data_IF_911905135462
#
_entry.id   IF_911905135462
#
_cell.length_a   1.000
_cell.length_b   1.000
_cell.length_c   1.000
_cell.angle_alpha   90.00
_cell.angle_beta   90.00
_cell.angle_gamma   90.00
#
_symmetry.space_group_name_H-M   'P 1'
#
loop_
_entity.id
_entity.type
_entity.pdbx_description
1 polymer ?
#
# COMPACT_ATOMS: atom_id res chain seq x y z
N UNK A 1 -6.03 17.80 10.35
CA UNK A 1 -6.03 17.47 9.25
C UNK A 1 -7.69 17.05 9.04
N UNK A 2 -8.54 18.21 8.26
CA UNK A 2 -9.87 17.99 7.69
C UNK A 2 -10.06 16.81 7.39
N UNK A 3 -11.22 15.96 8.12
CA UNK A 3 -11.91 14.23 7.28
C UNK A 3 -12.35 15.16 5.92
N UNK A 4 -12.00 15.75 4.73
CA UNK A 4 -12.78 15.57 3.81
C UNK A 4 -13.69 14.56 3.70
N UNK A 5 -14.83 14.51 3.13
CA UNK A 5 -16.14 13.98 2.90
C UNK A 5 -15.42 12.81 1.63
N UNK A 6 -14.60 12.14 1.12
CA UNK A 6 -14.57 11.32 0.33
C UNK A 6 -16.02 10.52 0.28
N UNK A 7 -16.23 11.06 -1.24
CA UNK A 7 -17.56 10.05 -1.96
C UNK A 7 -17.09 9.12 -3.04
N UNK A 8 -17.94 7.69 -2.90
CA UNK A 8 -17.97 7.09 -4.23
C UNK A 8 -16.80 6.03 -3.54
N UNK A 9 -16.14 5.23 -4.57
CA UNK A 9 -15.21 4.26 -4.38
C UNK A 9 -13.71 4.74 -3.43
N UNK A 10 -13.22 6.16 -3.44
CA UNK A 10 -12.37 6.33 -2.70
C UNK A 10 -12.81 6.45 -0.87
N UNK A 11 -13.82 6.98 -1.03
CA UNK A 11 -14.40 6.71 0.79
C UNK A 11 -14.31 5.25 1.04
N UNK A 12 -14.78 4.31 0.39
CA UNK A 12 -14.96 2.74 0.58
C UNK A 12 -13.69 2.16 1.16
N UNK A 13 -12.17 2.54 0.14
CA UNK A 13 -11.13 2.30 0.17
C UNK A 13 -10.28 3.12 1.40
N UNK A 14 -10.90 4.49 1.82
CA UNK A 14 -10.50 5.05 2.96
C UNK A 14 -10.86 4.40 4.58
N UNK A 15 -12.43 4.06 4.32
CA UNK A 15 -12.65 3.86 5.62
C UNK A 15 -12.27 2.02 5.74
N UNK A 16 -11.72 1.17 4.46
CA UNK A 16 -11.64 -0.34 5.11
C UNK A 16 -9.60 0.43 5.49
N UNK A 17 -9.38 1.18 4.86
CA UNK A 17 -7.80 1.63 5.64
C UNK A 17 -7.60 1.65 7.18
N UNK A 18 -8.58 2.54 7.22
CA UNK A 18 -8.47 3.17 8.77
C UNK A 18 -8.89 1.97 9.98
N UNK A 19 -9.95 1.15 9.04
CA UNK A 19 -10.47 -0.08 9.83
C UNK A 19 -9.08 -0.95 9.90
N UNK A 20 -8.31 -1.26 8.94
CA UNK A 20 -6.83 -1.52 8.99
C UNK A 20 -7.06 -3.32 8.99
N UNK A 21 -8.13 -3.86 9.60
CA UNK A 21 -7.96 -5.56 9.43
C UNK A 21 -7.04 -5.83 8.18
N UNK A 22 -6.79 -7.27 8.63
CA UNK A 22 -5.98 -8.37 7.21
C UNK A 22 -7.01 -8.17 6.08
N UNK A 23 -8.26 -8.19 6.77
CA UNK A 23 -9.51 -8.24 5.37
C UNK A 23 -9.64 -7.06 4.16
N UNK A 24 -9.66 -5.89 5.18
CA UNK A 24 -9.33 -4.51 4.60
C UNK A 24 -8.09 -4.08 3.22
N UNK A 25 -6.94 -4.87 4.24
CA UNK A 25 -5.88 -4.34 3.57
C UNK A 25 -5.96 -5.39 2.23
N UNK A 26 -6.15 -6.57 2.35
CA UNK A 26 -6.40 -7.64 1.16
C UNK A 26 -7.21 -6.77 -0.23
N UNK A 27 -8.78 -6.17 0.79
CA UNK A 27 -9.38 -6.08 -0.24
C UNK A 27 -8.99 -4.45 -0.81
N UNK A 28 -8.39 -4.12 -0.80
CA UNK A 28 -7.45 -2.83 -0.96
C UNK A 28 -6.28 -3.07 -2.15
N UNK A 29 -5.65 -3.98 -1.67
CA UNK A 29 -4.51 -4.25 -2.68
C UNK A 29 -4.98 -5.60 -3.59
N UNK A 30 -5.77 -6.00 -3.70
CA UNK A 30 -6.55 -6.92 -4.48
C UNK A 30 -7.18 -5.65 -5.73
N UNK A 31 -7.25 -4.93 -5.48
CA UNK A 31 -7.57 -3.84 -6.78
C UNK A 31 -6.55 -3.30 -7.71
N UNK A 32 -5.13 -3.75 -7.33
CA UNK A 32 -3.96 -3.48 -7.53
C UNK A 32 -3.14 -4.88 -8.69
N UNK A 33 -3.84 -4.44 -10.05
CA UNK A 33 -3.48 -5.83 -11.33
C UNK A 33 -3.28 -5.09 -12.64
N UNK A 34 -2.26 -5.43 -13.55
CA UNK A 34 -1.87 -5.13 -14.67
C UNK A 34 -2.65 -4.51 -15.55
N UNK A 35 -3.94 -4.79 -15.08
CA UNK A 35 -4.83 -3.61 -15.96
C UNK A 35 -5.51 -2.01 -15.37
N UNK A 36 -5.01 -2.12 -14.04
CA UNK A 36 -5.45 -0.98 -13.04
C UNK A 36 -4.91 0.45 -13.93
N UNK A 37 -6.10 1.24 -13.79
CA UNK A 37 -6.29 2.58 -14.30
C UNK A 37 -5.41 3.27 -13.37
N UNK A 38 -4.81 4.56 -13.82
CA UNK A 38 -4.19 5.39 -13.30
C UNK A 38 -4.95 6.00 -12.07
N UNK A 39 -6.31 6.45 -12.72
CA UNK A 39 -6.74 6.62 -11.02
C UNK A 39 -7.51 5.82 -10.18
N UNK A 40 -7.35 4.66 -10.20
CA UNK A 40 -7.31 3.04 -8.87
C UNK A 40 -6.11 3.27 -8.62
N UNK A 41 -4.73 3.35 -9.06
CA UNK A 41 -3.90 3.06 -8.69
C UNK A 41 -3.69 3.98 -7.77
N UNK A 42 -4.27 5.76 -7.59
CA UNK A 42 -3.99 7.21 -7.04
C UNK A 42 -4.52 6.66 -6.19
N UNK A 43 -5.91 6.14 -5.95
CA UNK A 43 -6.88 5.94 -4.80
C UNK A 43 -6.06 5.13 -4.02
N UNK A 44 -5.33 3.74 -4.21
CA UNK A 44 -5.22 3.03 -3.69
C UNK A 44 -3.88 3.56 -3.04
N UNK A 45 -2.84 4.05 -3.42
CA UNK A 45 -1.78 4.71 -2.50
C UNK A 45 -2.50 5.71 -1.68
N UNK A 46 -3.35 6.46 -1.78
CA UNK A 46 -4.34 7.38 -0.65
C UNK A 46 -4.80 6.30 0.25
N UNK A 47 -5.52 5.80 0.10
CA UNK A 47 -5.92 4.72 0.88
C UNK A 47 -5.19 4.09 2.16
N UNK A 48 -3.53 3.28 1.39
CA UNK A 48 -2.56 2.64 2.04
C UNK A 48 -2.03 3.76 2.94
N UNK A 49 -2.04 5.24 2.69
CA UNK A 49 -1.61 6.07 3.66
C UNK A 49 -2.19 6.05 4.72
N UNK A 50 -3.41 5.72 4.63
CA UNK A 50 -4.64 5.91 6.29
C UNK A 50 -4.45 4.67 7.16
N UNK A 51 -3.50 3.41 6.57
CA UNK A 51 -3.51 2.42 7.20
C UNK A 51 -2.14 2.88 8.59
N UNK A 52 -3.12 3.05 9.90
CA UNK A 52 -2.13 3.10 11.25
C UNK A 52 -2.23 1.72 12.06
N UNK A 53 -3.02 0.85 11.49
CA UNK A 53 -2.87 -0.31 12.71
C UNK A 53 -1.73 -1.38 12.65
N UNK A 54 -1.41 -1.84 13.76
CA UNK A 54 -0.35 -2.82 13.85
C UNK A 54 -0.50 -3.90 12.64
N UNK A 55 -1.80 -4.35 12.74
CA UNK A 55 -2.51 -5.43 11.91
C UNK A 55 -2.48 -5.00 10.10
N UNK A 56 -3.26 -3.76 10.15
CA UNK A 56 -2.61 -3.40 8.80
C UNK A 56 -1.81 -3.41 8.32
N UNK A 57 -0.50 -2.69 9.18
CA UNK A 57 0.84 -2.69 8.50
C UNK A 57 1.60 -3.88 7.93
N UNK A 58 1.50 -4.70 9.00
CA UNK A 58 1.94 -6.38 9.05
C UNK A 58 1.57 -6.99 7.62
N UNK A 59 0.35 -6.41 7.22
CA UNK A 59 -0.08 -7.21 5.91
C UNK A 59 0.10 -6.67 4.82
N UNK A 60 0.44 -5.36 5.05
CA UNK A 60 1.30 -4.59 4.14
C UNK A 60 2.55 -5.12 3.69
N UNK A 61 3.44 -5.28 4.67
CA UNK A 61 4.53 -5.76 4.63
C UNK A 61 4.36 -7.16 3.91
N UNK A 62 3.50 -8.17 4.41
CA UNK A 62 3.48 -9.46 3.65
C UNK A 62 3.23 -9.00 2.50
N UNK A 63 2.58 -8.43 1.61
CA UNK A 63 2.41 -7.88 0.41
C UNK A 63 3.83 -7.55 -0.64
N UNK A 64 4.51 -6.57 0.34
CA UNK A 64 5.75 -6.28 -0.05
C UNK A 64 6.96 -7.90 -0.45
N UNK A 65 6.36 -8.53 0.39
CA UNK A 65 7.35 -9.34 0.44
C UNK A 65 6.71 -10.60 -0.95
N UNK A 66 5.88 -11.29 -0.50
CA UNK A 66 4.84 -11.94 -1.38
C UNK A 66 4.11 -11.85 -2.64
N UNK A 67 3.43 -10.33 -2.07
CA UNK A 67 2.48 -9.99 -3.82
C UNK A 67 3.02 -10.24 -4.59
N UNK A 68 2.26 -9.57 -6.13
CA UNK A 68 2.47 -9.42 -7.18
C UNK A 68 3.65 -8.31 -7.20
N UNK A 69 4.04 -7.97 -8.62
CA UNK A 69 4.72 -6.75 -8.67
C UNK A 69 4.42 -5.64 -8.42
N UNK A 70 3.27 -4.89 -8.94
CA UNK A 70 2.91 -4.10 -9.19
C UNK A 70 2.02 -3.60 -6.94
N UNK A 71 1.48 -4.76 -6.40
CA UNK A 71 1.35 -4.89 -5.08
C UNK A 71 2.37 -4.79 -4.01
N UNK A 72 3.95 -5.24 -4.53
CA UNK A 72 5.06 -4.96 -3.68
C UNK A 72 5.44 -3.46 -3.71
N UNK A 73 5.36 -3.35 -4.97
CA UNK A 73 5.65 -1.70 -5.91
C UNK A 73 4.90 -0.63 -5.09
N UNK A 74 3.54 -0.88 -4.78
CA UNK A 74 2.88 0.05 -3.41
C UNK A 74 2.80 -0.15 -2.55
N UNK A 75 3.42 -1.54 -2.43
CA UNK A 75 3.76 -1.18 -0.47
C UNK A 75 5.28 -1.14 0.07
N UNK A 76 5.83 -1.07 -0.92
CA UNK A 76 7.50 -0.06 -0.65
C UNK A 76 7.32 1.06 -0.66
N UNK A 77 6.05 1.58 -1.52
CA UNK A 77 6.00 3.48 -1.40
C UNK A 77 4.82 3.86 -0.28
N UNK A 78 4.36 2.68 0.53
CA UNK A 78 3.97 2.70 1.96
C UNK A 78 4.94 3.27 3.07
N UNK A 79 5.83 1.84 2.92
CA UNK A 79 6.62 2.35 4.23
C UNK A 79 8.15 3.46 3.61
N UNK A 80 7.95 3.35 2.86
CA UNK A 80 9.17 4.67 2.17
C UNK A 80 8.51 6.16 2.38
N UNK A 81 7.51 6.08 2.31
CA UNK A 81 6.61 7.13 2.95
C UNK A 81 6.66 7.45 4.80
N UNK A 82 6.93 6.40 5.24
CA UNK A 82 6.86 6.08 6.77
C UNK A 82 7.94 6.57 7.42
N UNK A 83 9.16 5.99 6.29
CA UNK A 83 10.87 6.06 6.99
C UNK A 83 11.07 5.31 7.41
N UNK A 84 10.37 3.91 7.09
CA UNK A 84 10.56 2.12 7.45
C UNK A 84 11.40 1.86 6.56
N UNK A 85 12.83 2.07 6.61
CA UNK A 85 13.48 2.25 5.12
C UNK A 85 14.41 0.55 5.17
N UNK A 86 14.11 0.04 7.08
CA UNK A 86 15.14 -1.31 6.52
C UNK A 86 14.28 -2.10 6.38
N UNK A 87 12.88 -2.08 5.87
CA UNK A 87 12.12 -3.34 5.60
C UNK A 87 12.09 -3.17 4.30
N UNK A 88 12.29 -1.87 3.21
CA UNK A 88 12.28 -1.71 1.74
C UNK A 88 13.44 -2.27 1.81
N UNK A 89 14.68 -2.01 1.94
CA UNK A 89 15.95 -2.41 1.85
C UNK A 89 16.32 -3.79 1.78
N UNK A 90 15.46 -4.84 3.04
CA UNK A 90 15.39 -6.30 2.97
C UNK A 90 14.27 -6.56 1.68
N UNK A 91 13.58 -6.16 1.34
CA UNK A 91 12.88 -6.70 0.14
C UNK A 91 13.47 -6.50 -1.15
N UNK A 92 14.25 -5.11 -1.52
CA UNK A 92 15.64 -5.26 -2.41
C UNK A 92 16.66 -6.05 -2.34
N UNK A 93 16.90 -6.52 -1.20
CA UNK A 93 18.14 -6.69 -1.09
C UNK A 93 17.80 -8.68 -1.39
N UNK A 94 16.56 -9.10 -1.50
CA UNK A 94 15.50 -10.16 -1.64
C UNK A 94 15.34 -10.22 -3.08
N UNK A 95 15.35 -9.24 -4.11
CA UNK A 95 14.95 -9.08 -5.10
C UNK A 95 13.38 -8.92 -5.23
N UNK A 96 12.81 -8.31 -4.64
CA UNK A 96 11.18 -8.17 -4.33
C UNK A 96 10.78 -7.28 -5.26
N UNK A 97 11.94 -5.93 -5.17
CA UNK A 97 11.33 -4.97 -5.88
C UNK A 97 12.84 -4.78 -6.15
N UNK A 98 13.04 -3.99 -7.39
CA UNK A 98 13.95 -3.12 -8.11
C UNK A 98 14.51 -1.96 -7.53
N UNK A 99 15.47 -1.19 -7.64
CA UNK A 99 16.48 0.25 -7.10
C UNK A 99 15.64 0.86 -7.37
N UNK A 100 14.96 1.19 -8.63
CA UNK A 100 14.05 2.81 -8.55
C UNK A 100 12.90 2.25 -7.88
N UNK A 101 12.54 1.46 -7.47
CA UNK A 101 11.24 1.25 -6.63
C UNK A 101 11.74 1.20 -4.80
N UNK A 102 12.85 0.78 -4.28
CA UNK A 102 13.42 0.69 -3.36
C UNK A 102 13.64 2.36 -3.12
N UNK A 103 14.04 3.12 -4.14
CA UNK A 103 14.54 4.91 -3.53
C UNK A 103 13.60 5.57 -4.00
N UNK A 104 12.28 5.24 -4.38
CA UNK A 104 11.20 6.05 -4.52
C UNK A 104 11.10 6.29 -3.30
N UNK A 105 10.82 8.63 -3.06
CA UNK A 105 10.21 8.60 -2.23
C UNK A 105 8.99 9.97 -2.54
#
# INVERSE_FOLDING_TARGET
MEKGDYTGRLKILVDKARNGSIVDVDFILDHLSSESILVMTRFINFALSNVETKEGMERIKYYLFNGSQIQRNYASLFFNRRGDWEIVLEAFRQGKIDEIQAFAR
#
